data_IF_075779371082
#
_entry.id   IF_075779371082
#
_cell.length_a   1.000
_cell.length_b   1.000
_cell.length_c   1.000
_cell.angle_alpha   90.00
_cell.angle_beta   90.00
_cell.angle_gamma   90.00
#
_symmetry.space_group_name_H-M   'P 1'
#
loop_
_entity.id
_entity.type
_entity.pdbx_description
1 polymer ?
#
# COMPACT_ATOMS: atom_id res chain seq x y z
N UNK A 1 32.71 18.76 -1.03
CA UNK A 1 33.14 18.90 0.14
C UNK A 1 33.75 20.07 1.12
N UNK A 2 32.97 19.90 2.09
CA UNK A 2 33.76 20.75 3.24
C UNK A 2 34.25 19.83 4.10
N UNK A 3 35.89 20.05 4.58
CA UNK A 3 36.57 19.37 5.57
C UNK A 3 36.90 20.71 6.69
N UNK A 4 36.39 20.01 8.01
CA UNK A 4 36.78 20.92 9.05
C UNK A 4 36.68 20.29 10.49
N UNK A 5 37.95 20.89 10.78
CA UNK A 5 38.53 19.92 12.25
C UNK A 5 37.21 20.82 13.52
N UNK A 6 37.27 19.62 14.47
CA UNK A 6 36.15 20.08 15.68
C UNK A 6 36.76 19.02 16.93
N UNK A 7 37.59 19.67 17.90
CA UNK A 7 37.85 18.95 19.04
C UNK A 7 38.77 17.47 18.52
N UNK A 8 39.84 17.91 17.74
CA UNK A 8 40.91 16.97 17.20
C UNK A 8 40.26 16.17 16.18
N UNK A 9 38.67 16.16 15.90
CA UNK A 9 38.54 15.34 15.31
C UNK A 9 38.30 15.69 13.26
N UNK A 10 38.40 15.65 12.54
CA UNK A 10 38.38 15.82 11.28
C UNK A 10 36.79 15.53 10.59
N UNK A 11 36.30 16.26 9.79
CA UNK A 11 34.49 15.95 9.63
C UNK A 11 34.94 16.66 7.98
N UNK A 12 34.14 16.07 6.89
CA UNK A 12 33.94 15.75 5.77
C UNK A 12 32.29 16.03 5.77
N UNK A 13 32.09 17.13 4.98
CA UNK A 13 30.46 17.55 5.22
C UNK A 13 30.04 17.62 3.37
N UNK A 14 29.09 17.25 3.03
CA UNK A 14 28.86 16.99 1.92
C UNK A 14 27.52 17.77 1.85
N UNK A 15 27.02 17.90 0.20
CA UNK A 15 25.72 18.39 0.31
C UNK A 15 25.04 17.62 -0.88
N UNK A 16 23.78 17.00 -0.82
CA UNK A 16 23.02 16.81 -2.42
C UNK A 16 22.24 17.66 -2.33
N UNK A 17 21.77 18.31 -3.72
CA UNK A 17 21.21 20.04 -4.00
C UNK A 17 20.37 19.29 -5.12
N UNK A 18 19.52 19.71 -5.25
CA UNK A 18 18.25 19.26 -5.99
C UNK A 18 18.28 21.07 -7.09
N UNK A 19 17.99 21.11 -8.36
CA UNK A 19 18.17 22.12 -9.54
C UNK A 19 16.57 22.00 -10.41
N UNK A 20 16.21 22.92 -9.96
CA UNK A 20 15.09 23.06 -10.94
C UNK A 20 14.95 24.24 -12.00
N UNK A 21 14.30 24.13 -13.38
CA UNK A 21 14.55 25.31 -14.09
C UNK A 21 12.97 25.73 -13.58
N UNK A 22 13.04 27.69 -13.00
CA UNK A 22 11.58 28.08 -13.09
C UNK A 22 11.42 28.91 -14.86
N UNK A 23 9.71 28.17 -15.11
CA UNK A 23 9.26 28.23 -16.28
C UNK A 23 7.87 29.76 -15.90
N UNK A 24 7.77 30.90 -16.61
CA UNK A 24 6.96 31.78 -16.88
C UNK A 24 5.29 31.00 -15.65
N UNK A 25 4.88 30.33 -16.13
CA UNK A 25 3.68 29.47 -15.58
C UNK A 25 3.41 28.73 -14.64
N UNK A 26 5.11 28.00 -14.08
CA UNK A 26 4.95 27.16 -13.06
C UNK A 26 4.55 28.04 -11.54
N UNK A 27 3.57 27.48 -10.38
CA UNK A 27 3.46 27.76 -9.17
C UNK A 27 4.40 27.76 -8.42
N UNK A 28 4.43 28.33 -7.29
CA UNK A 28 5.48 28.21 -6.15
C UNK A 28 5.33 26.82 -5.57
N UNK A 29 4.30 26.51 -5.36
CA UNK A 29 4.31 24.69 -4.49
C UNK A 29 4.46 24.03 -5.80
N UNK A 30 4.58 24.09 -7.22
CA UNK A 30 4.93 22.95 -8.03
C UNK A 30 6.49 23.47 -8.16
N UNK A 31 7.22 24.30 -7.90
CA UNK A 31 8.52 24.85 -8.13
C UNK A 31 9.01 24.06 -7.16
N UNK A 32 8.53 23.79 -5.70
CA UNK A 32 8.82 23.60 -4.39
C UNK A 32 8.94 21.93 -4.36
N UNK A 33 8.08 21.82 -5.00
CA UNK A 33 7.90 19.94 -4.56
C UNK A 33 8.61 19.70 -5.85
N UNK A 34 8.74 19.96 -6.91
CA UNK A 34 9.95 19.85 -7.83
C UNK A 34 11.46 19.82 -7.72
N UNK A 35 11.53 20.67 -6.79
CA UNK A 35 13.32 21.06 -6.38
C UNK A 35 13.07 20.06 -5.42
N UNK A 36 12.63 19.72 -4.11
CA UNK A 36 12.41 18.94 -2.93
C UNK A 36 12.79 17.60 -3.90
N UNK A 37 12.02 17.23 -4.97
CA UNK A 37 12.54 15.83 -5.76
C UNK A 37 13.69 15.99 -6.09
N UNK A 38 14.03 16.64 -6.76
CA UNK A 38 15.41 16.80 -7.17
C UNK A 38 16.31 16.45 -6.38
N UNK A 39 16.28 17.31 -5.12
CA UNK A 39 16.92 17.03 -3.65
C UNK A 39 17.27 15.62 -3.23
N UNK A 40 16.24 15.08 -3.12
CA UNK A 40 15.87 13.64 -2.69
C UNK A 40 16.82 12.53 -3.84
N UNK A 41 16.28 12.76 -4.90
CA UNK A 41 17.30 11.93 -6.01
C UNK A 41 18.57 11.76 -6.04
N UNK A 42 19.24 13.80 -5.78
CA UNK A 42 20.80 14.22 -5.17
C UNK A 42 20.82 12.53 -3.71
N UNK A 43 20.12 12.54 -3.30
CA UNK A 43 20.65 11.81 -1.98
C UNK A 43 20.51 9.87 -2.23
N UNK A 44 19.41 9.79 -2.71
CA UNK A 44 19.03 8.35 -3.63
C UNK A 44 20.65 7.74 -4.14
N UNK A 45 20.48 8.60 -5.24
CA UNK A 45 21.90 8.52 -6.12
C UNK A 45 23.10 8.48 -5.33
N UNK A 46 23.55 8.18 -3.95
CA UNK A 46 24.33 8.27 -3.83
C UNK A 46 24.96 9.59 -3.11
N UNK A 47 24.38 10.49 -2.92
CA UNK A 47 24.39 11.44 -2.05
C UNK A 47 25.85 12.72 -2.81
N UNK A 48 26.27 13.79 -2.39
CA UNK A 48 27.32 14.46 -2.35
C UNK A 48 26.95 14.81 -4.28
N UNK A 49 26.02 15.35 -4.50
CA UNK A 49 25.68 15.74 -6.01
C UNK A 49 24.73 16.40 -6.35
N UNK A 50 24.81 17.54 -7.21
CA UNK A 50 23.51 18.07 -7.47
C UNK A 50 23.15 17.49 -8.99
N UNK A 51 21.44 17.14 -8.36
CA UNK A 51 20.36 16.37 -9.55
C UNK A 51 19.85 17.77 -10.38
N UNK A 52 19.65 17.50 -11.39
CA UNK A 52 18.36 18.58 -11.75
C UNK A 52 16.99 18.04 -12.47
N UNK A 53 16.01 18.65 -12.45
CA UNK A 53 14.82 18.05 -12.31
C UNK A 53 14.91 18.35 -14.10
N UNK A 54 14.44 17.01 -14.30
CA UNK A 54 14.55 17.15 -16.12
C UNK A 54 12.53 16.34 -15.85
N UNK A 55 12.11 17.28 -17.10
CA UNK A 55 10.43 16.97 -17.23
C UNK A 55 10.14 15.50 -17.43
N UNK A 56 11.11 14.99 -18.35
CA UNK A 56 11.19 13.61 -18.64
C UNK A 56 11.59 12.70 -18.00
N UNK A 57 11.86 12.80 -16.99
CA UNK A 57 12.16 12.06 -15.72
C UNK A 57 11.17 11.07 -15.15
N UNK A 58 10.17 10.26 -15.94
CA UNK A 58 9.29 10.01 -15.47
C UNK A 58 9.27 9.23 -14.21
N UNK A 59 10.27 8.14 -14.52
CA UNK A 59 10.81 7.54 -12.93
C UNK A 59 10.55 8.05 -11.42
N UNK A 60 11.60 9.53 -11.77
CA UNK A 60 11.57 10.39 -10.90
C UNK A 60 10.11 10.94 -9.68
N UNK A 61 9.21 10.78 -10.89
CA UNK A 61 8.01 11.26 -10.90
C UNK A 61 7.08 10.35 -10.35
N UNK A 62 7.36 9.07 -10.29
CA UNK A 62 6.49 7.96 -10.36
C UNK A 62 6.94 7.91 -8.47
N UNK A 63 8.48 7.70 -8.09
CA UNK A 63 9.15 7.42 -7.30
C UNK A 63 8.42 8.48 -5.93
N UNK A 64 8.37 9.89 -6.29
CA UNK A 64 7.63 10.87 -5.19
C UNK A 64 6.28 10.55 -4.89
N UNK A 65 5.85 10.04 -5.76
CA UNK A 65 4.43 9.57 -6.07
C UNK A 65 4.06 9.05 -5.05
N UNK A 66 4.71 7.47 -4.74
CA UNK A 66 5.41 6.63 -4.32
C UNK A 66 5.41 6.99 -2.77
N UNK A 67 6.47 7.72 -2.23
CA UNK A 67 6.94 8.15 -1.11
C UNK A 67 5.67 8.71 -0.10
N UNK A 68 4.72 9.54 -1.17
CA UNK A 68 3.33 10.11 -0.44
C UNK A 68 2.47 8.90 -0.26
N UNK A 69 2.81 7.54 -0.61
CA UNK A 69 1.82 6.99 -0.93
C UNK A 69 1.86 6.10 0.42
N UNK A 70 3.37 6.51 1.33
CA UNK A 70 3.67 5.60 2.69
C UNK A 70 2.98 6.50 3.54
N UNK A 71 2.86 7.71 3.84
CA UNK A 71 2.34 8.53 4.59
C UNK A 71 0.62 8.22 4.18
N UNK A 72 -0.08 8.46 2.99
CA UNK A 72 -1.65 7.99 2.63
C UNK A 72 -1.87 6.66 3.26
N UNK A 73 -1.26 5.68 2.81
CA UNK A 73 -1.75 4.36 3.74
C UNK A 73 -2.00 4.29 4.84
N UNK A 74 -0.62 4.61 6.01
CA UNK A 74 -0.64 4.66 7.40
C UNK A 74 -1.74 5.71 7.23
N UNK A 75 -2.14 7.03 7.20
CA UNK A 75 -3.22 7.91 7.36
C UNK A 75 -4.52 6.64 7.20
N UNK A 76 -4.63 5.89 6.16
CA UNK A 76 -5.67 5.52 5.45
C UNK A 76 -6.24 4.45 6.78
N UNK A 77 -5.02 3.55 7.01
CA UNK A 77 -4.87 2.33 8.01
C UNK A 77 -5.95 3.23 9.30
N UNK A 78 -5.14 3.82 9.61
CA UNK A 78 -6.07 4.97 10.99
C UNK A 78 -7.28 5.21 10.82
N UNK A 79 -6.97 6.02 9.78
CA UNK A 79 -8.90 6.62 9.53
C UNK A 79 -9.73 5.82 8.87
N UNK A 80 -9.58 4.50 9.28
CA UNK A 80 -10.29 3.58 8.50
C UNK A 80 -10.80 3.72 7.19
N UNK A 81 -9.84 4.07 6.47
CA UNK A 81 -10.66 4.63 4.81
C UNK A 81 -10.11 3.66 4.18
N UNK A 82 -9.52 2.30 4.10
CA UNK A 82 -9.65 1.43 3.43
C UNK A 82 -11.36 0.55 3.66
N UNK A 83 -11.76 -0.03 2.21
CA UNK A 83 -12.71 -0.81 2.13
C UNK A 83 -12.63 -2.06 0.83
N UNK A 84 -13.24 -2.89 1.42
CA UNK A 84 -13.51 -4.30 0.90
C UNK A 84 -14.62 -4.62 -0.37
N UNK A 85 -14.69 -4.31 -1.43
CA UNK A 85 -15.46 -5.12 -2.18
C UNK A 85 -15.86 -6.56 -3.02
N UNK A 86 -16.61 -6.69 -2.83
CA UNK A 86 -17.44 -8.58 -3.17
C UNK A 86 -17.48 -8.57 -4.28
N UNK A 87 -16.44 -9.28 -5.68
CA UNK A 87 -17.13 -9.68 -6.19
C UNK A 87 -17.57 -10.98 -6.42
N UNK A 88 -18.50 -11.60 -7.48
CA UNK A 88 -19.19 -13.04 -7.33
C UNK A 88 -18.36 -13.88 -8.35
N UNK A 89 -18.21 -15.08 -7.94
CA UNK A 89 -17.29 -15.58 -8.87
C UNK A 89 -18.76 -16.74 -9.40
N UNK A 90 -18.82 -17.13 -10.34
CA UNK A 90 -20.01 -17.93 -11.19
C UNK A 90 -19.25 -18.91 -11.61
N UNK A 91 -20.11 -19.79 -11.13
CA UNK A 91 -19.65 -21.21 -12.16
C UNK A 91 -20.13 -21.24 -13.47
N UNK A 92 -19.86 -21.60 -14.70
CA UNK A 92 -19.92 -21.91 -16.08
C UNK A 92 -20.42 -22.64 -16.32
N UNK A 93 -20.57 -24.24 -15.34
CA UNK A 93 -21.49 -25.20 -15.86
C UNK A 93 -21.88 -25.99 -14.37
N UNK A 94 -23.00 -26.53 -14.68
CA UNK A 94 -24.14 -26.42 -13.20
C UNK A 94 -24.81 -25.85 -12.49
N UNK A 95 -25.57 -26.24 -11.95
CA UNK A 95 -26.36 -25.17 -10.38
C UNK A 95 -25.66 -25.18 -9.31
N UNK A 96 -24.92 -24.64 -9.13
CA UNK A 96 -23.97 -24.23 -7.67
C UNK A 96 -24.63 -24.32 -6.52
N UNK A 97 -25.33 -25.51 -6.11
CA UNK A 97 -25.75 -25.75 -5.04
C UNK A 97 -25.04 -26.01 -3.73
N UNK A 98 -24.96 -24.61 -2.74
CA UNK A 98 -23.88 -24.44 -2.02
C UNK A 98 -23.52 -23.29 -0.89
N UNK A 99 -24.60 -22.40 -2.21
CA UNK A 99 -23.97 -20.82 -1.64
C UNK A 99 -22.76 -19.76 -2.03
N UNK A 100 -22.78 -19.16 -1.91
CA UNK A 100 -21.96 -17.69 -2.84
C UNK A 100 -20.21 -17.84 -2.70
N UNK A 101 -19.92 -17.70 -4.15
CA UNK A 101 -18.70 -18.19 -3.98
C UNK A 101 -18.08 -16.22 -4.34
N UNK A 102 -17.12 -15.85 -3.39
CA UNK A 102 -16.92 -14.07 -3.72
C UNK A 102 -15.28 -14.25 -3.45
N UNK A 103 -15.09 -12.98 -4.27
CA UNK A 103 -13.45 -12.48 -3.82
C UNK A 103 -13.45 -11.15 -3.51
N UNK A 104 -12.95 -11.00 -2.59
CA UNK A 104 -12.80 -9.57 -2.15
C UNK A 104 -11.33 -9.03 -2.09
N UNK A 105 -11.72 -7.74 -2.95
CA UNK A 105 -11.09 -6.60 -3.59
C UNK A 105 -11.02 -5.76 -2.54
N UNK A 106 -9.39 -5.33 -2.14
CA UNK A 106 -9.51 -4.19 -1.60
C UNK A 106 -9.52 -2.94 -2.27
N UNK A 107 -9.78 -1.65 -1.61
CA UNK A 107 -10.38 0.00 -2.24
C UNK A 107 -9.49 0.51 -1.42
N UNK A 108 -9.03 1.68 -1.48
CA UNK A 108 -8.90 2.88 -1.29
C UNK A 108 -9.91 4.15 -0.96
N UNK A 109 -10.44 5.06 -0.24
CA UNK A 109 -11.01 6.29 0.11
C UNK A 109 -9.97 7.22 0.05
N UNK A 110 -9.85 8.17 -0.53
CA UNK A 110 -9.39 9.80 -0.55
C UNK A 110 -10.19 10.18 0.86
N UNK A 111 -9.65 11.14 1.18
CA UNK A 111 -10.00 12.27 2.09
C UNK A 111 -11.28 12.92 1.23
N UNK A 112 -11.35 13.08 0.11
CA UNK A 112 -12.59 13.62 -0.35
C UNK A 112 -13.87 12.18 -0.43
N UNK A 113 -13.47 10.83 -0.02
CA UNK A 113 -13.89 10.03 -0.49
C UNK A 113 -14.62 9.05 -1.56
N UNK A 114 -13.62 9.99 -2.59
CA UNK A 114 -13.44 9.22 -4.11
C UNK A 114 -12.89 7.41 -4.09
N UNK A 115 -12.74 7.04 -4.62
CA UNK A 115 -12.09 5.60 -4.79
C UNK A 115 -10.54 5.80 -5.35
N UNK A 116 -10.03 5.11 -5.05
CA UNK A 116 -8.49 4.95 -5.30
C UNK A 116 -8.30 3.55 -5.31
N UNK A 117 -8.17 3.37 -7.06
CA UNK A 117 -7.32 1.97 -7.44
C UNK A 117 -6.24 1.81 -7.17
N UNK A 118 -6.15 -0.09 -6.71
CA UNK A 118 -5.37 -0.46 -5.93
C UNK A 118 -3.88 -0.70 -6.71
N UNK A 119 -3.95 -0.12 -7.82
CA UNK A 119 -2.82 -0.06 -8.80
C UNK A 119 -1.97 0.89 -8.61
N UNK A 120 -3.01 2.39 -7.73
CA UNK A 120 -1.96 3.89 -7.18
C UNK A 120 -1.16 3.13 -6.52
N UNK A 121 -1.73 2.59 -5.41
CA UNK A 121 -0.82 2.23 -4.09
C UNK A 121 -0.05 1.33 -3.88
N UNK A 122 -0.52 -0.15 -4.41
CA UNK A 122 -0.02 -1.30 -4.27
C UNK A 122 1.57 -1.54 -4.41
N UNK A 123 2.01 -0.76 -5.58
CA UNK A 123 3.47 -0.77 -5.75
C UNK A 123 3.89 -0.13 -4.56
N UNK A 124 3.79 1.16 -4.19
CA UNK A 124 4.11 1.50 -3.44
C UNK A 124 4.26 1.11 -2.04
N UNK A 125 3.29 0.11 -1.39
CA UNK A 125 2.87 -0.62 -0.52
C UNK A 125 4.14 -1.43 -0.68
N UNK A 126 4.55 -2.14 -1.56
CA UNK A 126 5.05 -3.45 -1.61
C UNK A 126 6.63 -3.01 -1.57
N UNK A 127 6.68 -1.40 -2.37
CA UNK A 127 8.20 -1.31 -2.14
C UNK A 127 8.92 -0.59 -1.30
N UNK A 128 7.73 -0.40 -0.42
CA UNK A 128 8.07 0.29 1.32
C UNK A 128 7.91 -0.97 2.30
N UNK A 129 7.19 -2.17 1.98
CA UNK A 129 6.95 -2.78 3.25
C UNK A 129 6.12 -2.69 3.78
N UNK A 130 4.82 -2.13 3.27
CA UNK A 130 3.49 -2.30 4.37
C UNK A 130 2.43 -3.30 3.64
N UNK A 131 3.14 -3.59 2.91
CA UNK A 131 1.95 -5.35 2.41
C UNK A 131 1.35 -5.85 3.63
N UNK A 132 2.26 -6.34 4.80
CA UNK A 132 1.95 -6.92 5.89
C UNK A 132 0.86 -6.39 6.39
N UNK A 133 1.03 -5.29 6.59
CA UNK A 133 0.07 -4.16 7.69
C UNK A 133 -1.52 -4.07 7.09
N UNK A 134 -1.09 -4.15 5.45
CA UNK A 134 -2.24 -3.78 4.71
C UNK A 134 -2.82 -5.54 4.68
N UNK A 135 -2.40 -6.55 4.67
CA UNK A 135 -2.90 -7.43 4.16
C UNK A 135 -3.72 -8.31 5.74
N UNK A 136 -2.94 -8.03 7.20
CA UNK A 136 -3.56 -8.03 8.15
C UNK A 136 -4.81 -7.02 8.46
N UNK A 137 -4.87 -5.87 7.93
CA UNK A 137 -6.15 -5.41 8.22
C UNK A 137 -7.23 -5.85 6.99
N UNK A 138 -7.11 -6.29 5.49
CA UNK A 138 -7.91 -7.47 5.24
C UNK A 138 -8.04 -8.40 5.59
N UNK A 139 -7.64 -9.27 6.42
CA UNK A 139 -7.91 -10.30 6.72
C UNK A 139 -8.68 -9.86 7.99
N UNK A 140 -8.80 -9.09 8.86
CA UNK A 140 -9.56 -8.59 9.95
C UNK A 140 -10.89 -8.61 9.62
N UNK A 141 -11.14 -7.54 8.31
CA UNK A 141 -12.21 -6.60 7.95
C UNK A 141 -13.02 -7.98 7.03
N UNK A 142 -12.49 -8.49 6.30
CA UNK A 142 -12.67 -9.75 5.75
C UNK A 142 -13.51 -11.07 6.60
N UNK A 143 -12.92 -11.23 7.72
CA UNK A 143 -13.46 -11.76 8.87
C UNK A 143 -14.93 -11.24 9.76
N UNK A 144 -14.47 -10.48 10.02
CA UNK A 144 -15.56 -9.58 10.69
C UNK A 144 -17.20 -9.51 9.72
N UNK A 145 -16.87 -9.26 8.00
CA UNK A 145 -17.73 -9.09 7.34
C UNK A 145 -18.36 -10.40 7.26
N UNK A 146 -17.70 -11.56 7.14
CA UNK A 146 -17.81 -13.49 7.21
C UNK A 146 -18.64 -13.59 7.94
N UNK A 147 -18.54 -13.49 9.16
CA UNK A 147 -18.95 -13.96 10.43
C UNK A 147 -20.12 -13.40 10.26
N UNK A 148 -20.21 -12.02 10.21
CA UNK A 148 -21.46 -11.00 10.07
C UNK A 148 -22.87 -11.86 9.33
N UNK A 149 -22.31 -12.02 7.85
CA UNK A 149 -23.13 -12.93 6.94
C UNK A 149 -23.45 -14.07 7.24
N UNK A 150 -22.94 -14.75 8.24
CA UNK A 150 -22.60 -16.31 8.69
C UNK A 150 -24.01 -16.21 9.73
N UNK A 151 -24.02 -14.88 10.64
CA UNK A 151 -25.28 -14.96 11.33
C UNK A 151 -26.22 -14.25 11.22
N UNK A 152 -26.41 -13.57 9.68
CA UNK A 152 -27.72 -13.08 9.53
C UNK A 152 -28.39 -12.86 8.22
N UNK A 153 -27.25 -13.56 7.19
CA UNK A 153 -27.69 -14.04 5.96
C UNK A 153 -28.52 -14.77 5.62
N UNK A 154 -29.46 -14.88 4.82
CA UNK A 154 -30.23 -16.20 4.33
C UNK A 154 -29.66 -17.19 2.91
N UNK A 155 -28.58 -15.99 2.53
CA UNK A 155 -27.79 -16.21 1.29
C UNK A 155 -26.17 -16.88 1.93
N UNK A 156 -25.80 -17.96 2.36
CA UNK A 156 -24.55 -18.48 2.87
C UNK A 156 -23.21 -18.16 1.98
N UNK A 157 -22.03 -17.75 2.06
CA UNK A 157 -21.09 -17.77 1.59
C UNK A 157 -20.46 -19.27 1.71
N UNK A 158 -20.29 -19.70 0.77
CA UNK A 158 -19.35 -21.23 0.37
C UNK A 158 -17.69 -20.99 0.53
N UNK A 159 -17.20 -19.86 -0.60
CA UNK A 159 -15.89 -19.74 -0.37
C UNK A 159 -15.96 -18.42 -0.65
N UNK A 160 -14.70 -17.61 -0.02
CA UNK A 160 -14.44 -16.12 -0.08
C UNK A 160 -12.58 -16.77 -0.10
N UNK A 161 -12.74 -15.58 -1.51
CA UNK A 161 -10.90 -15.34 -1.82
C UNK A 161 -10.60 -14.21 -1.59
N UNK A 162 -9.68 -14.13 -0.80
CA UNK A 162 -8.67 -13.14 -0.12
C UNK A 162 -7.46 -13.25 -0.86
N UNK A 163 -7.01 -11.88 -1.34
CA UNK A 163 -5.28 -12.10 -2.29
C UNK A 163 -4.60 -11.25 -0.79
N UNK A 164 -3.60 -11.91 -0.85
CA UNK A 164 -1.72 -11.62 0.23
C UNK A 164 -0.89 -11.65 -0.79
N UNK A 165 -0.49 -10.66 -0.62
CA UNK A 165 1.10 -10.24 -0.56
C UNK A 165 1.98 -10.99 -0.47
N UNK A 166 2.94 -11.68 -1.48
CA UNK A 166 3.83 -12.59 -1.09
C UNK A 166 4.96 -12.61 0.40
N UNK A 167 4.84 -11.05 0.01
CA UNK A 167 5.89 -10.48 1.35
C UNK A 167 5.35 -10.56 3.06
N UNK A 168 3.78 -11.07 3.35
CA UNK A 168 2.84 -11.68 4.42
C UNK A 168 3.61 -13.35 4.55
N UNK A 169 3.74 -13.99 3.27
CA UNK A 169 3.95 -14.96 3.42
C UNK A 169 5.62 -15.16 4.50
N UNK A 170 6.31 -14.43 4.57
CA UNK A 170 7.74 -14.23 5.52
C UNK A 170 7.31 -14.27 6.86
N UNK A 171 6.26 -13.51 7.30
CA UNK A 171 6.23 -13.28 8.60
C UNK A 171 5.75 -14.30 9.26
N UNK A 172 6.41 -14.67 9.82
CA UNK A 172 6.38 -15.97 10.62
C UNK A 172 5.19 -15.95 11.93
N UNK A 173 4.99 -14.74 12.17
CA UNK A 173 3.51 -14.52 13.11
C UNK A 173 2.00 -14.67 12.23
N UNK A 174 2.28 -14.52 11.29
CA UNK A 174 0.75 -14.14 10.20
C UNK A 174 -0.01 -15.38 10.31
N UNK A 175 0.25 -16.62 9.83
CA UNK A 175 -0.04 -17.85 10.35
C UNK A 175 -0.82 -17.84 11.21
N UNK A 176 -0.51 -18.01 12.26
CA UNK A 176 -1.33 -17.85 13.82
C UNK A 176 -2.48 -16.57 13.87
N UNK A 177 -1.85 -15.53 13.60
CA UNK A 177 -2.63 -14.64 13.36
C UNK A 177 -4.14 -14.95 12.73
N UNK A 178 -3.88 -15.50 11.51
CA UNK A 178 -4.96 -16.02 10.90
C UNK A 178 -5.66 -17.44 11.53
N UNK A 179 -5.09 -18.21 12.26
CA UNK A 179 -5.29 -19.12 12.99
C UNK A 179 -6.36 -18.10 14.14
N UNK A 180 -5.71 -17.60 14.91
CA UNK A 180 -6.83 -16.96 15.65
C UNK A 180 -8.22 -16.07 15.47
N UNK A 181 -7.97 -15.20 14.56
CA UNK A 181 -8.97 -15.05 13.74
C UNK A 181 -10.41 -15.62 13.69
N UNK A 182 -9.48 -16.53 12.87
CA UNK A 182 -10.58 -18.13 12.79
C UNK A 182 -11.73 -18.64 13.44
N UNK A 183 -10.77 -18.96 14.82
CA UNK A 183 -11.51 -19.50 15.95
C UNK A 183 -12.20 -17.95 16.27
N UNK A 184 -11.64 -17.25 16.90
CA UNK A 184 -11.92 -15.84 17.65
C UNK A 184 -13.70 -15.37 16.88
N UNK A 185 -13.79 -16.02 15.44
CA UNK A 185 -14.91 -15.37 14.14
C UNK A 185 -15.88 -16.27 14.26
N UNK A 186 -15.48 -17.83 14.60
CA UNK A 186 -16.04 -19.23 14.61
C UNK A 186 -16.29 -19.34 12.90
N UNK A 187 -15.12 -18.52 12.15
CA UNK A 187 -15.20 -19.30 10.58
C UNK A 187 -14.46 -20.36 10.50
N UNK A 188 -15.41 -21.24 9.49
CA UNK A 188 -14.95 -22.63 8.97
C UNK A 188 -13.77 -22.02 7.91
N UNK A 189 -12.51 -23.00 8.48
CA UNK A 189 -11.29 -22.95 7.55
C UNK A 189 -11.72 -23.03 5.76
N UNK A 190 -12.33 -24.17 5.49
CA UNK A 190 -12.86 -23.91 4.48
C UNK A 190 -13.69 -23.15 3.58
N UNK A 191 -14.37 -22.02 3.97
CA UNK A 191 -14.47 -21.12 3.75
C UNK A 191 -13.69 -19.87 2.84
N UNK A 192 -12.50 -20.27 3.21
CA UNK A 192 -11.54 -19.01 3.31
C UNK A 192 -10.67 -19.65 2.15
N UNK A 193 -10.64 -18.65 1.25
CA UNK A 193 -9.41 -18.94 0.17
C UNK A 193 -8.43 -18.48 0.21
N UNK A 194 -6.83 -18.06 0.20
CA UNK A 194 -6.25 -17.03 0.12
C UNK A 194 -5.50 -17.09 -1.16
N UNK A 195 -5.37 -16.21 -2.01
CA UNK A 195 -4.49 -16.24 -3.65
C UNK A 195 -3.55 -15.59 -3.14
N UNK A 196 -2.41 -16.12 -3.71
CA UNK A 196 -1.00 -15.12 -3.37
C UNK A 196 -0.94 -14.92 -5.17
N UNK A 197 -0.45 -13.43 -4.79
CA UNK A 197 -0.39 -12.37 -5.74
C UNK A 197 1.25 -11.55 -6.00
#
# INVERSE_FOLDING_TARGET
DLNFVWNGSSFTITASIGLVQIHDRATKDETLRTADLACYLAKEKGRNRIQIHNPSDTELLHRFGEMAWVQRIHDALEEERFCLYAQNIAALHGTGSGGSHIELLLRLRDKDGNLVPPGDFIPAAERYGLMPLIDRWVVQHAFEIIASRIRHSTSPIATCAINLSGATFNDEGFTDYVREKLMRYNIPPSMICFEIT
#
